data_IF_524844861948
#
_entry.id   IF_524844861948
#
_cell.length_a   1.000
_cell.length_b   1.000
_cell.length_c   1.000
_cell.angle_alpha   90.00
_cell.angle_beta   90.00
_cell.angle_gamma   90.00
#
_symmetry.space_group_name_H-M   'P 1'
#
loop_
_entity.id
_entity.type
_entity.pdbx_description
1 polymer ?
#
# COMPACT_ATOMS: atom_id res chain seq x y z
N UNK A 1 -2.83 -24.51 13.37
CA UNK A 1 -3.89 -23.82 12.79
C UNK A 1 -3.90 -22.58 12.69
N UNK A 2 -3.08 -21.75 13.78
CA UNK A 2 -3.08 -20.38 14.36
C UNK A 2 -2.08 -19.82 13.07
N UNK A 3 -1.04 -19.97 12.87
CA UNK A 3 -0.28 -19.32 11.93
C UNK A 3 -0.92 -19.08 10.54
N UNK A 4 -1.86 -20.06 10.14
CA UNK A 4 -2.51 -19.65 9.01
C UNK A 4 -3.61 -18.53 9.02
N UNK A 5 -4.50 -18.55 10.19
CA UNK A 5 -4.62 -17.10 10.06
C UNK A 5 -4.28 -15.96 10.62
N UNK A 6 -3.18 -15.95 11.63
CA UNK A 6 -2.07 -15.31 11.73
C UNK A 6 -2.04 -14.57 10.06
N UNK A 7 -1.17 -15.31 9.23
CA UNK A 7 -0.93 -15.22 7.99
C UNK A 7 -1.56 -14.38 6.95
N UNK A 8 -3.30 -15.00 6.97
CA UNK A 8 -4.26 -14.56 6.41
C UNK A 8 -4.87 -13.07 7.01
N UNK A 9 -4.73 -12.71 8.32
CA UNK A 9 -5.14 -11.22 8.70
C UNK A 9 -3.78 -10.33 8.42
N UNK A 10 -2.60 -10.84 9.00
CA UNK A 10 -1.13 -10.32 8.22
C UNK A 10 -1.24 -9.30 6.74
N UNK A 11 -2.01 -10.32 5.93
CA UNK A 11 -1.64 -9.97 4.20
C UNK A 11 -3.70 -9.00 4.23
N UNK A 12 -4.27 -9.11 4.89
CA UNK A 12 -5.30 -8.49 4.41
C UNK A 12 -4.93 -7.02 5.32
N UNK A 13 -4.81 -7.08 6.49
CA UNK A 13 -4.53 -6.11 7.14
C UNK A 13 -3.11 -4.77 6.42
N UNK A 14 -1.97 -5.56 6.43
CA UNK A 14 -0.91 -4.83 5.24
C UNK A 14 -1.40 -4.35 4.08
N UNK A 15 -2.37 -4.64 3.70
CA UNK A 15 -2.59 -4.39 2.05
C UNK A 15 -4.12 -3.43 2.37
N UNK A 16 -4.44 -3.21 3.06
CA UNK A 16 -5.25 -2.75 3.26
C UNK A 16 -4.98 -0.98 4.47
N UNK A 17 -3.98 -1.45 5.18
CA UNK A 17 -3.81 -0.02 5.15
C UNK A 17 -2.74 1.01 4.05
N UNK A 18 -1.92 -0.18 3.78
CA UNK A 18 -1.54 0.48 2.59
C UNK A 18 -2.10 1.52 1.28
N UNK A 19 -3.05 0.53 1.00
CA UNK A 19 -4.62 0.91 0.05
C UNK A 19 -4.81 2.24 0.56
N UNK A 20 -5.97 2.00 2.11
CA UNK A 20 -6.03 3.54 2.60
C UNK A 20 -5.14 5.03 2.36
N UNK A 21 -2.95 4.61 2.89
CA UNK A 21 -2.51 5.46 2.74
C UNK A 21 -2.65 6.02 1.15
N UNK A 22 -1.99 5.64 0.80
CA UNK A 22 -2.13 5.66 -0.88
C UNK A 22 -3.53 6.87 -1.29
N UNK A 23 -4.53 6.23 -1.17
CA UNK A 23 -5.85 6.55 -1.19
C UNK A 23 -6.26 8.06 -0.55
N UNK A 24 -5.71 7.96 0.72
CA UNK A 24 -6.12 9.09 1.37
C UNK A 24 -5.07 10.55 0.97
N UNK A 25 -3.58 9.87 0.39
CA UNK A 25 -2.89 10.99 -0.21
C UNK A 25 -2.92 11.35 -1.32
N UNK A 26 -3.76 10.75 -2.54
CA UNK A 26 -4.31 10.75 -3.70
C UNK A 26 -5.55 11.51 -3.32
N UNK A 27 -6.41 12.11 -2.14
CA UNK A 27 -7.71 12.49 -2.41
C UNK A 27 -7.37 13.52 -1.76
N UNK A 28 -6.08 13.94 -0.60
CA UNK A 28 -5.67 14.66 0.03
C UNK A 28 -5.01 16.05 -1.62
N UNK A 29 -4.55 15.23 -1.69
CA UNK A 29 -3.75 16.14 -3.29
C UNK A 29 -5.14 16.54 -4.36
N UNK A 30 -6.00 15.84 -4.32
CA UNK A 30 -7.00 16.20 -5.28
C UNK A 30 -8.15 16.94 -4.43
N UNK A 31 -8.04 17.08 -3.74
CA UNK A 31 -8.60 18.18 -2.69
C UNK A 31 -8.10 19.33 -2.95
N UNK A 32 -7.00 19.60 -3.09
CA UNK A 32 -5.76 21.13 -3.05
C UNK A 32 -5.52 21.09 -1.79
N UNK A 33 -5.51 20.21 -0.62
CA UNK A 33 -5.52 20.26 0.78
C UNK A 33 -4.20 20.06 1.07
N UNK A 34 -3.09 19.83 -0.04
CA UNK A 34 -1.92 19.79 0.13
C UNK A 34 -0.91 21.27 0.92
N UNK A 35 -1.36 20.82 1.59
CA UNK A 35 -0.27 21.97 2.74
C UNK A 35 0.83 21.77 2.21
N UNK A 36 1.63 22.41 1.37
CA UNK A 36 3.28 22.53 0.90
C UNK A 36 3.58 22.83 2.71
N UNK A 37 4.15 21.75 3.22
CA UNK A 37 4.95 21.84 4.68
C UNK A 37 6.06 22.79 4.13
N UNK A 38 6.36 23.69 4.42
CA UNK A 38 7.91 25.04 4.07
C UNK A 38 8.78 23.80 4.07
N UNK A 39 9.80 24.35 3.06
CA UNK A 39 10.59 23.73 2.68
C UNK A 39 12.30 23.70 4.15
N UNK A 40 11.88 24.30 5.15
CA UNK A 40 12.54 24.09 6.46
C UNK A 40 12.87 23.29 7.03
N UNK A 41 11.40 22.50 7.40
CA UNK A 41 11.50 21.38 8.23
C UNK A 41 12.37 19.81 7.58
N UNK A 42 13.50 20.08 7.75
CA UNK A 42 14.43 19.28 7.25
C UNK A 42 14.35 18.45 8.57
N UNK A 43 13.47 16.94 8.92
CA UNK A 43 13.67 16.02 9.67
C UNK A 43 12.95 14.50 9.31
N UNK A 44 11.61 14.66 8.60
CA UNK A 44 11.41 13.06 7.71
C UNK A 44 11.06 13.78 6.84
N UNK A 45 11.86 13.94 5.45
CA UNK A 45 11.82 13.38 4.54
C UNK A 45 11.76 12.47 4.07
N UNK A 46 10.69 10.86 4.58
CA UNK A 46 10.84 9.61 4.02
C UNK A 46 9.68 9.68 2.30
N UNK A 47 10.05 9.94 1.47
CA UNK A 47 9.82 9.53 -0.18
C UNK A 47 8.45 10.56 -0.18
N UNK A 48 7.85 11.37 0.51
CA UNK A 48 6.67 11.98 0.11
C UNK A 48 6.44 12.65 -1.04
N UNK A 49 7.48 12.75 -1.65
CA UNK A 49 7.30 14.17 -3.18
C UNK A 49 8.03 13.58 -4.40
N UNK A 50 8.13 12.53 -4.27
CA UNK A 50 8.12 12.27 -5.75
C UNK A 50 7.57 11.27 -6.71
N UNK A 51 6.26 10.23 -6.47
CA UNK A 51 4.87 9.89 -6.77
C UNK A 51 3.99 11.35 -7.63
N UNK A 52 4.23 11.19 -8.48
CA UNK A 52 2.96 11.79 -9.64
C UNK A 52 1.27 11.24 -9.04
N UNK A 53 0.64 12.15 -9.04
CA UNK A 53 -0.91 12.02 -8.30
C UNK A 53 -1.61 10.53 -9.13
N UNK A 54 -1.03 10.10 -10.35
CA UNK A 54 -1.33 8.96 -11.30
C UNK A 54 -0.55 7.55 -10.66
N UNK A 55 0.70 7.57 -10.34
CA UNK A 55 1.06 6.75 -9.77
C UNK A 55 0.52 6.69 -8.60
N UNK A 56 0.67 7.37 -7.53
CA UNK A 56 -0.05 7.20 -5.68
C UNK A 56 -1.40 6.81 -5.77
N UNK A 57 -2.38 6.52 -7.15
CA UNK A 57 -3.68 6.44 -7.33
C UNK A 57 -3.24 4.97 -7.30
N UNK A 58 -2.60 4.20 -8.95
CA UNK A 58 -2.37 3.05 -9.66
C UNK A 58 -1.96 2.22 -8.05
N UNK A 59 -0.92 2.81 -7.20
CA UNK A 59 -0.57 1.60 -5.99
C UNK A 59 -1.74 1.99 -5.06
N UNK A 60 -2.47 2.38 -5.16
CA UNK A 60 -4.06 2.52 -3.73
C UNK A 60 -4.58 1.48 -4.40
N UNK A 61 -4.74 1.30 -5.40
CA UNK A 61 -6.02 0.46 -6.56
C UNK A 61 -4.88 -0.53 -6.22
N UNK A 62 -4.02 -1.24 -6.56
CA UNK A 62 -2.98 -2.34 -6.93
C UNK A 62 -3.17 -3.28 -5.11
N UNK A 63 -3.07 -2.39 -4.17
CA UNK A 63 -2.96 -2.67 -3.20
C UNK A 63 -4.37 -3.36 -2.47
N UNK A 64 -5.89 -2.00 -2.97
CA UNK A 64 -7.14 -2.49 -2.77
C UNK A 64 -7.03 -4.30 -3.92
N UNK A 65 -6.90 -4.22 -4.90
CA UNK A 65 -7.23 -5.53 -5.92
C UNK A 65 -6.59 -6.55 -5.09
N UNK A 66 -5.46 -6.21 -4.28
CA UNK A 66 -4.50 -7.74 -3.47
C UNK A 66 -5.13 -7.83 -2.72
N UNK A 67 -5.87 -6.70 -1.85
CA UNK A 67 -6.91 -6.99 -0.21
C UNK A 67 -8.27 -7.61 -0.70
N UNK A 68 -8.52 -7.58 -1.97
CA UNK A 68 -10.13 -8.64 -2.35
C UNK A 68 -9.42 -9.99 -2.72
N UNK A 69 -8.15 -10.23 -3.14
CA UNK A 69 -7.81 -11.56 -3.83
C UNK A 69 -7.27 -12.18 -2.70
N UNK A 70 -6.83 -11.21 -1.24
CA UNK A 70 -6.33 -11.96 -0.50
C UNK A 70 -7.66 -12.76 0.34
N UNK A 71 -8.74 -11.96 0.55
CA UNK A 71 -10.05 -12.07 1.31
C UNK A 71 -10.32 -13.44 0.35
N UNK A 72 -10.47 -13.32 -0.85
CA UNK A 72 -11.09 -14.14 -1.75
C UNK A 72 -10.28 -15.65 -1.98
N UNK A 73 -9.15 -15.63 -1.98
CA UNK A 73 -8.20 -16.72 -1.65
C UNK A 73 -8.41 -17.46 -0.59
N UNK A 74 -8.90 -16.72 0.50
CA UNK A 74 -8.76 -17.17 2.38
C UNK A 74 -10.22 -17.99 2.52
N UNK A 75 -11.01 -17.41 1.31
CA UNK A 75 -12.49 -17.72 1.87
C UNK A 75 -12.35 -19.84 0.95
N UNK A 76 -11.61 -19.40 -0.32
CA UNK A 76 -11.81 -20.34 -0.91
C UNK A 76 -10.72 -21.98 -0.24
N UNK A 77 -10.09 -21.28 1.12
CA UNK A 77 -9.35 -21.78 1.40
C UNK A 77 -7.34 -22.24 1.00
N UNK A 78 -7.53 -21.50 -0.35
CA UNK A 78 -6.05 -21.25 -1.42
C UNK A 78 -5.20 -20.77 -0.34
N UNK A 79 -4.62 -21.00 0.53
CA UNK A 79 -3.19 -20.51 1.17
C UNK A 79 -1.95 -20.17 0.62
N UNK A 80 -1.97 -21.01 -0.57
CA UNK A 80 -0.21 -20.10 -1.57
C UNK A 80 -0.79 -19.33 -1.96
N UNK A 81 -2.21 -18.90 -2.47
CA UNK A 81 -2.14 -17.80 -3.10
C UNK A 81 -2.16 -16.33 -2.30
N UNK A 82 -2.70 -16.51 -1.27
CA UNK A 82 -2.98 -15.45 0.13
C UNK A 82 -1.23 -15.24 0.70
N UNK A 83 -0.87 -16.14 0.51
CA UNK A 83 1.48 -16.35 0.73
C UNK A 83 1.62 -14.96 -0.67
N UNK A 84 1.26 -15.41 -1.81
CA UNK A 84 1.89 -14.71 -2.63
C UNK A 84 0.92 -13.71 -2.83
N UNK A 85 0.23 -13.00 -2.67
CA UNK A 85 -0.59 -11.60 -2.53
C UNK A 85 0.23 -11.18 -1.08
N UNK A 86 0.76 -11.75 -0.47
CA UNK A 86 1.78 -11.06 0.47
C UNK A 86 3.37 -10.83 0.11
N UNK A 87 3.37 -11.88 -0.38
CA UNK A 87 4.49 -11.57 -1.24
C UNK A 87 4.61 -10.23 -2.22
N UNK A 88 3.59 -10.49 -2.94
CA UNK A 88 3.48 -9.18 -4.15
C UNK A 88 3.30 -8.07 -3.17
N UNK A 89 2.42 -7.77 -2.19
CA UNK A 89 2.21 -6.87 -1.51
C UNK A 89 3.71 -5.94 -1.05
N UNK A 90 4.98 -6.71 -0.62
CA UNK A 90 5.90 -6.63 -0.17
C UNK A 90 6.77 -5.84 -1.41
N UNK A 91 6.84 -6.49 -2.47
CA UNK A 91 7.61 -6.27 -3.55
C UNK A 91 6.85 -4.91 -3.97
N UNK A 92 5.64 -4.72 -4.13
CA UNK A 92 5.36 -3.35 -4.34
C UNK A 92 5.99 -2.18 -3.33
N UNK A 93 5.75 -2.66 -2.21
CA UNK A 93 6.19 -1.75 -1.38
C UNK A 93 7.88 -1.65 -1.42
N UNK A 94 8.88 -1.91 -1.50
CA UNK A 94 10.17 -2.30 -2.39
C UNK A 94 9.94 -0.98 -3.50
N UNK A 95 9.52 -1.77 -4.58
CA UNK A 95 9.00 -1.02 -6.16
C UNK A 95 9.24 0.71 -5.30
N UNK A 96 8.00 1.37 -4.36
CA UNK A 96 7.85 1.86 -4.26
C UNK A 96 8.70 3.15 -3.03
N UNK A 97 9.33 2.21 -2.29
CA UNK A 97 10.56 2.82 -2.02
C UNK A 97 11.84 3.07 -2.53
N UNK A 98 12.13 2.41 -3.50
CA UNK A 98 13.24 2.88 -4.47
C UNK A 98 12.35 3.92 -5.58
N UNK A 99 11.43 4.27 -5.92
CA UNK A 99 10.75 5.37 -6.99
C UNK A 99 10.25 6.16 -5.83
N UNK A 100 10.48 6.27 -4.56
CA UNK A 100 10.87 7.42 -4.29
C UNK A 100 11.88 8.15 -4.18
N UNK A 101 13.14 7.22 -4.34
CA UNK A 101 14.39 7.50 -3.64
C UNK A 101 15.13 8.08 -5.03
N UNK A 102 14.89 8.06 -5.82
CA UNK A 102 15.11 9.10 -7.10
C UNK A 102 15.05 10.55 -7.22
#
# INVERSE_FOLDING_TARGET
MINRLFLTFAAIATNLVLAYAHLRVYLDTLSGNVETLPQGMAHIQSSEQVLTPGLTLSFGIAFLVLTVLAIFFAWKGHRKSVFLALVTCLLLIWIRLWTGAA
#
